data_IF_898992676627
#
_entry.id   IF_898992676627
#
_cell.length_a   1.000
_cell.length_b   1.000
_cell.length_c   1.000
_cell.angle_alpha   90.00
_cell.angle_beta   90.00
_cell.angle_gamma   90.00
#
_symmetry.space_group_name_H-M   'P 1'
#
loop_
_entity.id
_entity.type
_entity.pdbx_description
1 polymer ?
#
# COMPACT_ATOMS: atom_id res chain seq x y z
N UNK A 1 -14.85 -18.28 -2.08
CA UNK A 1 -14.25 -16.69 -2.25
C UNK A 1 -13.16 -16.25 -1.78
N UNK A 2 -12.57 -16.27 -2.98
CA UNK A 2 -11.10 -16.13 -2.76
C UNK A 2 -10.89 -14.86 -2.84
N UNK A 3 -9.26 -15.14 -2.10
CA UNK A 3 -8.85 -13.87 -1.77
C UNK A 3 -8.69 -12.16 -2.19
N UNK A 4 -9.19 -11.51 -1.97
CA UNK A 4 -9.55 -10.44 -2.59
C UNK A 4 -7.75 -9.48 -2.75
N UNK A 5 -7.28 -9.77 -1.58
CA UNK A 5 -5.85 -8.83 -2.23
C UNK A 5 -4.57 -9.79 -2.66
N UNK A 6 -5.26 -11.14 -2.91
CA UNK A 6 -4.50 -12.05 -3.86
C UNK A 6 -4.73 -11.61 -5.67
N UNK A 7 -5.96 -11.70 -5.35
CA UNK A 7 -6.76 -11.57 -6.85
C UNK A 7 -6.21 -10.07 -7.25
N UNK A 8 -6.72 -9.35 -6.81
CA UNK A 8 -6.21 -7.57 -7.30
C UNK A 8 -4.54 -7.64 -7.13
N UNK A 9 -3.76 -7.82 -6.58
CA UNK A 9 -2.06 -8.20 -6.53
C UNK A 9 -1.46 -8.86 -8.02
N UNK A 10 -2.15 -9.91 -8.04
CA UNK A 10 -2.12 -10.34 -9.19
C UNK A 10 -2.27 -9.88 -10.25
N UNK A 11 -3.75 -9.15 -10.66
CA UNK A 11 -4.15 -8.70 -11.93
C UNK A 11 -3.07 -7.31 -11.77
N UNK A 12 -2.95 -6.40 -10.94
CA UNK A 12 -1.97 -5.50 -11.12
C UNK A 12 -0.88 -5.97 -11.32
N UNK A 13 -0.15 -7.09 -10.99
CA UNK A 13 1.02 -7.47 -12.26
C UNK A 13 1.12 -7.62 -13.19
N UNK A 14 0.14 -7.97 -13.78
CA UNK A 14 -0.25 -8.59 -14.88
C UNK A 14 -0.67 -7.40 -15.89
N UNK A 15 -1.03 -6.19 -15.14
CA UNK A 15 -1.27 -4.79 -16.21
C UNK A 15 0.10 -3.87 -16.51
N UNK A 16 0.73 -3.88 -15.06
CA UNK A 16 2.09 -4.01 -14.91
C UNK A 16 3.33 -4.65 -16.37
N UNK A 17 3.07 -5.86 -16.05
CA UNK A 17 3.90 -6.61 -17.20
C UNK A 17 3.59 -5.83 -18.53
N UNK A 18 2.18 -5.69 -19.03
CA UNK A 18 1.58 -5.16 -20.21
C UNK A 18 1.63 -3.72 -20.59
N UNK A 19 1.90 -2.96 -19.20
CA UNK A 19 2.62 -1.52 -19.22
C UNK A 19 3.87 -1.70 -19.60
N UNK A 20 4.91 -2.64 -19.14
CA UNK A 20 6.22 -2.70 -19.44
C UNK A 20 6.40 -3.22 -21.10
N UNK A 21 5.64 -4.13 -21.11
CA UNK A 21 6.15 -4.39 -22.65
C UNK A 21 5.35 -2.84 -23.81
N UNK A 22 4.50 -2.50 -23.40
CA UNK A 22 4.06 -1.01 -24.13
C UNK A 22 5.64 0.14 -24.35
N UNK A 23 5.63 0.42 -23.33
CA UNK A 23 6.87 1.42 -22.89
C UNK A 23 8.27 0.93 -23.60
N UNK A 24 8.22 -0.30 -23.15
CA UNK A 24 9.62 -1.11 -24.26
C UNK A 24 9.03 -0.80 -25.82
N UNK A 25 8.46 -1.50 -25.93
CA UNK A 25 8.04 -1.96 -27.97
C UNK A 25 7.74 -0.56 -28.71
N UNK A 26 6.80 0.31 -27.55
CA UNK A 26 6.22 1.75 -28.45
C UNK A 26 6.87 3.24 -27.80
N UNK A 27 7.33 2.98 -26.92
CA UNK A 27 7.46 4.73 -26.44
C UNK A 27 9.45 4.50 -26.37
N UNK A 28 9.80 2.92 -26.11
CA UNK A 28 11.59 2.76 -26.63
C UNK A 28 11.92 3.30 -25.06
N UNK A 29 11.02 3.44 -24.09
CA UNK A 29 11.45 3.40 -22.78
C UNK A 29 11.66 2.38 -21.80
N UNK A 30 13.19 2.32 -20.87
CA UNK A 30 13.93 0.86 -20.78
C UNK A 30 14.21 1.32 -18.85
N UNK A 31 14.00 2.14 -18.67
CA UNK A 31 14.74 2.62 -17.03
C UNK A 31 14.00 2.35 -16.22
N UNK A 32 12.89 3.74 -16.47
CA UNK A 32 11.63 3.35 -15.89
C UNK A 32 10.78 2.47 -15.54
N UNK A 33 10.51 2.09 -16.98
CA UNK A 33 9.75 0.53 -17.34
C UNK A 33 10.35 -0.15 -16.47
N UNK A 34 11.48 -0.63 -16.51
CA UNK A 34 12.05 -1.82 -15.67
C UNK A 34 11.95 -1.68 -14.12
N UNK A 35 12.07 -0.28 -13.76
CA UNK A 35 12.29 -0.15 -12.14
C UNK A 35 10.26 -0.27 -11.88
N UNK A 36 9.48 0.10 -12.40
CA UNK A 36 8.23 -0.04 -12.15
C UNK A 36 7.79 -1.63 -12.46
N UNK A 37 8.33 -2.22 -13.63
CA UNK A 37 7.81 -3.96 -13.80
C UNK A 37 8.54 -4.56 -12.56
N UNK A 38 9.72 -4.30 -11.92
CA UNK A 38 10.41 -4.69 -10.73
C UNK A 38 9.69 -4.51 -8.84
N UNK A 39 8.87 -3.34 -9.18
CA UNK A 39 8.31 -2.64 -8.02
C UNK A 39 6.61 -3.99 -8.15
N UNK A 40 5.96 -3.29 -9.13
CA UNK A 40 4.93 -3.68 -9.24
C UNK A 40 4.66 -5.04 -9.25
N UNK A 41 5.19 -6.07 -9.93
CA UNK A 41 5.16 -7.48 -9.79
C UNK A 41 5.85 -7.96 -7.90
N UNK A 42 6.80 -7.03 -7.34
CA UNK A 42 7.46 -7.40 -5.94
C UNK A 42 5.96 -7.35 -4.90
N UNK A 43 5.19 -6.50 -5.15
CA UNK A 43 3.64 -6.77 -4.38
C UNK A 43 3.37 -7.71 -4.09
N UNK A 44 2.57 -8.75 -5.57
CA UNK A 44 1.89 -9.86 -5.33
C UNK A 44 2.65 -10.93 -4.88
N UNK A 45 4.28 -10.69 -4.93
CA UNK A 45 5.65 -12.06 -4.36
C UNK A 45 5.32 -11.73 -3.04
N UNK A 46 5.41 -10.36 -2.51
CA UNK A 46 5.50 -10.16 -0.82
C UNK A 46 4.35 -10.81 -0.06
N UNK A 47 3.38 -10.58 -0.72
CA UNK A 47 1.93 -10.96 0.26
C UNK A 47 1.85 -12.42 -0.11
N UNK A 48 2.08 -13.16 -1.44
CA UNK A 48 2.24 -14.57 -1.21
C UNK A 48 3.13 -15.22 -0.02
N UNK A 49 4.22 -14.69 -0.08
CA UNK A 49 5.69 -14.77 1.37
C UNK A 49 4.72 -14.65 2.44
N UNK A 50 4.00 -13.54 2.43
CA UNK A 50 3.42 -13.24 3.89
C UNK A 50 2.39 -14.27 4.49
N UNK A 51 1.07 -14.93 3.30
CA UNK A 51 0.80 -16.09 3.47
C UNK A 51 1.14 -17.14 4.35
N UNK A 52 2.78 -17.44 3.88
CA UNK A 52 3.44 -18.73 4.43
C UNK A 52 4.48 -18.58 5.88
N UNK A 53 4.44 -16.91 6.26
CA UNK A 53 4.90 -16.14 7.42
C UNK A 53 5.15 -17.21 8.63
N UNK A 54 6.32 -17.40 9.34
CA UNK A 54 6.65 -18.51 10.23
C UNK A 54 6.26 -17.45 11.49
N UNK A 55 6.07 -16.42 11.95
CA UNK A 55 5.96 -15.97 12.82
C UNK A 55 4.76 -14.59 12.45
N UNK A 56 4.16 -13.64 13.27
CA UNK A 56 3.62 -12.71 13.27
C UNK A 56 4.10 -11.31 12.81
N UNK A 57 5.44 -11.33 13.34
CA UNK A 57 6.45 -10.43 13.04
C UNK A 57 6.96 -10.41 11.58
N UNK A 58 7.40 -11.53 11.29
CA UNK A 58 7.81 -11.92 9.93
C UNK A 58 6.19 -11.73 8.93
N UNK A 59 5.15 -12.03 9.43
CA UNK A 59 4.03 -11.58 8.57
C UNK A 59 3.46 -10.22 8.30
N UNK A 60 3.76 -9.49 9.09
CA UNK A 60 3.72 -7.94 9.30
C UNK A 60 5.03 -7.63 8.48
N UNK A 61 6.39 -8.30 8.54
CA UNK A 61 7.68 -7.49 7.46
C UNK A 61 7.57 -7.83 6.30
N UNK A 62 7.11 -9.16 5.81
CA UNK A 62 6.60 -9.21 4.35
C UNK A 62 5.63 -7.95 3.46
N UNK A 63 4.74 -7.90 4.99
CA UNK A 63 3.42 -7.22 3.99
C UNK A 63 3.88 -5.34 3.74
N UNK A 64 4.71 -5.41 4.52
CA UNK A 64 5.50 -3.64 4.86
C UNK A 64 6.33 -3.56 3.41
N UNK A 65 7.20 -4.85 3.25
CA UNK A 65 7.96 -4.98 2.01
C UNK A 65 7.12 -4.45 1.00
N UNK A 66 5.48 -5.23 0.78
CA UNK A 66 4.55 -5.08 -0.15
C UNK A 66 4.90 -3.77 -0.41
N UNK A 67 3.80 -3.57 0.92
CA UNK A 67 3.32 -1.71 1.15
C UNK A 67 4.57 -0.72 0.26
N UNK A 68 5.53 -0.92 0.59
CA UNK A 68 6.79 -0.22 -0.11
C UNK A 68 6.77 -0.31 -1.38
N UNK A 69 6.66 -1.29 -1.76
CA UNK A 69 6.93 -1.91 -3.22
C UNK A 69 5.73 -1.17 -4.01
N UNK A 70 4.45 -1.05 -3.36
CA UNK A 70 3.21 -0.17 -4.07
C UNK A 70 3.57 0.70 -4.02
N UNK A 71 4.09 1.46 -2.86
CA UNK A 71 4.29 3.19 -3.02
C UNK A 71 4.92 3.78 -3.78
N UNK A 72 6.25 2.44 -3.97
CA UNK A 72 7.05 2.73 -5.33
C UNK A 72 6.44 2.56 -6.72
N UNK A 73 5.68 1.83 -6.63
CA UNK A 73 4.81 1.48 -8.06
C UNK A 73 4.03 2.72 -8.15
N UNK A 74 3.78 3.32 -7.08
CA UNK A 74 2.90 4.75 -7.38
C UNK A 74 3.93 6.03 -8.05
N UNK A 75 5.14 5.90 -7.31
CA UNK A 75 5.72 6.92 -7.81
C UNK A 75 6.37 7.09 -9.05
N UNK A 76 6.33 5.81 -9.72
CA UNK A 76 6.85 5.24 -11.13
C UNK A 76 5.37 5.88 -12.09
N UNK A 77 4.52 5.16 -11.91
CA UNK A 77 3.23 5.84 -12.58
C UNK A 77 3.04 6.92 -12.76
N UNK A 78 3.50 8.09 -11.90
CA UNK A 78 3.31 9.15 -11.40
C UNK A 78 3.97 9.92 -12.36
N UNK A 79 5.75 9.84 -12.19
CA UNK A 79 6.80 9.99 -13.66
C UNK A 79 6.43 9.36 -14.93
N UNK A 80 5.98 8.36 -15.19
CA UNK A 80 5.14 7.86 -16.43
C UNK A 80 4.10 8.92 -17.24
N UNK A 81 3.20 9.39 -16.15
CA UNK A 81 2.01 10.18 -16.68
C UNK A 81 2.69 11.50 -16.74
N UNK A 82 3.70 12.41 -15.76
CA UNK A 82 3.69 13.43 -16.20
C UNK A 82 4.95 13.89 -17.21
N UNK A 83 5.50 12.39 -17.67
CA UNK A 83 6.40 12.84 -18.79
C UNK A 83 5.83 12.43 -19.84
N UNK A 84 4.52 11.68 -19.96
CA UNK A 84 3.76 11.72 -21.28
C UNK A 84 4.60 10.67 -21.85
N UNK A 85 4.73 9.11 -21.11
CA UNK A 85 4.93 8.16 -22.07
C UNK A 85 3.48 7.33 -21.95
N UNK A 86 2.68 7.56 -20.69
CA UNK A 86 1.42 7.07 -20.87
C UNK A 86 -0.17 8.28 -20.53
N UNK A 87 -1.31 7.56 -21.07
CA UNK A 87 -2.24 8.84 -21.00
C UNK A 87 -2.92 9.01 -19.49
N UNK A 88 -3.20 9.76 -19.39
CA UNK A 88 -3.86 10.39 -18.56
C UNK A 88 -5.00 9.13 -17.89
N UNK A 89 -5.88 8.14 -18.78
CA UNK A 89 -6.84 7.82 -18.21
C UNK A 89 -6.31 6.20 -18.41
N UNK A 90 -4.35 5.89 -19.05
CA UNK A 90 -4.04 4.67 -18.07
C UNK A 90 -3.55 4.74 -16.76
N UNK A 91 -3.07 6.10 -16.30
CA UNK A 91 -2.02 6.37 -15.59
C UNK A 91 -3.56 6.03 -14.22
N UNK A 92 -4.72 6.44 -14.52
CA UNK A 92 -5.86 6.85 -13.66
C UNK A 92 -6.51 5.41 -13.30
N UNK A 93 -6.28 4.19 -14.08
CA UNK A 93 -6.75 2.97 -14.21
C UNK A 93 -6.14 2.40 -12.98
N UNK A 94 -4.49 2.55 -13.21
CA UNK A 94 -3.67 1.65 -12.45
C UNK A 94 -3.22 2.34 -11.29
N UNK A 95 -3.13 3.57 -11.18
CA UNK A 95 -3.39 4.40 -9.93
C UNK A 95 -4.29 4.07 -8.84
N UNK A 96 -5.53 4.00 -9.19
CA UNK A 96 -6.67 3.34 -8.50
C UNK A 96 -6.35 1.77 -7.83
N UNK A 97 -6.10 0.77 -8.96
CA UNK A 97 -5.53 -0.19 -8.48
C UNK A 97 -4.40 -0.21 -7.24
N UNK A 98 -3.60 0.22 -7.58
CA UNK A 98 -2.45 0.56 -6.94
C UNK A 98 -2.56 1.14 -5.56
N UNK A 99 -3.27 2.35 -5.56
CA UNK A 99 -3.89 2.85 -4.66
C UNK A 99 -5.19 1.75 -3.32
N UNK A 100 -5.84 1.22 -4.27
CA UNK A 100 -6.29 0.15 -3.42
C UNK A 100 -5.80 -0.55 -2.76
N UNK A 101 -4.31 -0.99 -3.58
CA UNK A 101 -3.68 -2.04 -2.53
C UNK A 101 -2.99 -1.59 -1.29
N UNK A 102 -2.66 -0.81 -1.91
CA UNK A 102 -1.67 0.17 -0.52
C UNK A 102 -2.39 0.11 0.30
N UNK A 103 -4.12 0.53 0.31
CA UNK A 103 -5.12 0.97 1.96
C UNK A 103 -5.58 -0.65 2.45
N UNK A 104 -5.18 -1.69 1.39
CA UNK A 104 -5.75 -3.02 1.99
C UNK A 104 -4.57 -3.20 3.13
N UNK A 105 -3.26 -3.33 2.57
CA UNK A 105 -1.80 -3.95 3.07
C UNK A 105 -1.74 -3.03 4.15
N UNK A 106 -1.78 -1.52 4.22
CA UNK A 106 -1.96 -1.13 5.55
C UNK A 106 -3.27 -1.24 6.32
N UNK A 107 -4.19 -1.47 6.44
CA UNK A 107 -5.13 -2.14 7.07
C UNK A 107 -4.78 -3.20 7.31
N UNK A 108 -4.61 -4.30 7.12
CA UNK A 108 -4.08 -5.61 7.03
C UNK A 108 -2.38 -5.75 8.03
N UNK A 109 -1.75 -4.65 7.85
CA UNK A 109 -0.43 -4.24 9.00
C UNK A 109 -1.23 -3.74 10.20
N UNK A 110 -2.13 -2.99 10.35
CA UNK A 110 -2.63 -2.41 11.69
C UNK A 110 -3.05 -3.00 11.91
N UNK A 111 -3.73 -3.88 11.91
CA UNK A 111 -5.07 -5.02 12.31
C UNK A 111 -4.14 -5.90 12.96
N UNK A 112 -3.19 -6.49 12.33
CA UNK A 112 -2.22 -7.66 12.53
C UNK A 112 -1.30 -6.93 14.13
N UNK A 113 -1.08 -5.53 14.45
CA UNK A 113 0.28 -4.85 14.82
C UNK A 113 -0.80 -4.46 16.43
N UNK A 114 -2.01 -4.25 16.01
CA UNK A 114 -3.54 -4.36 16.86
C UNK A 114 -3.48 -6.00 17.85
N UNK A 115 -3.36 -6.79 17.32
CA UNK A 115 -3.75 -7.91 17.64
C UNK A 115 -2.61 -8.25 18.54
N UNK A 116 -1.87 -8.11 18.42
CA UNK A 116 -0.36 -8.58 19.03
C UNK A 116 -0.63 -7.38 20.39
N UNK A 117 -0.88 -6.52 20.44
CA UNK A 117 -0.47 -5.53 21.67
C UNK A 117 -2.10 -4.82 22.06
N UNK A 118 -2.72 -5.66 22.60
CA UNK A 118 -4.60 -5.13 22.40
C UNK A 118 -4.23 -3.95 23.93
N UNK A 119 -3.64 -4.05 24.78
CA UNK A 119 -3.39 -2.76 26.06
C UNK A 119 -3.26 -1.71 25.65
N UNK A 120 -2.14 -1.74 24.13
CA UNK A 120 -1.59 -0.34 24.06
C UNK A 120 -2.34 0.66 23.37
N UNK A 121 -3.54 0.01 22.64
CA UNK A 121 -4.63 0.52 21.70
C UNK A 121 -5.80 0.95 22.95
N UNK A 122 -6.06 0.05 24.24
CA UNK A 122 -6.47 0.58 25.40
C UNK A 122 -6.03 1.98 26.01
N UNK A 123 -4.70 2.05 26.30
CA UNK A 123 -3.87 3.00 26.77
C UNK A 123 -3.95 4.30 26.23
N UNK A 124 -3.81 4.24 24.89
CA UNK A 124 -3.84 5.34 23.86
C UNK A 124 -5.43 6.17 23.91
N UNK A 125 -6.35 5.28 23.84
CA UNK A 125 -7.90 5.87 24.42
C UNK A 125 -8.02 6.53 25.56
N UNK A 126 -7.28 5.60 26.74
CA UNK A 126 -7.30 6.26 28.19
C UNK A 126 -6.94 7.64 27.79
N UNK A 127 -5.44 7.76 27.39
CA UNK A 127 -4.81 8.84 27.33
C UNK A 127 -5.63 10.07 26.27
N UNK A 128 -5.76 9.59 25.05
CA UNK A 128 -7.30 10.35 24.45
C UNK A 128 -8.35 11.06 25.33
N UNK A 129 -9.45 10.06 25.96
CA UNK A 129 -10.00 10.47 27.02
C UNK A 129 -9.68 11.66 28.01
N UNK A 130 -8.56 10.84 28.80
CA UNK A 130 -7.93 12.04 29.68
C UNK A 130 -7.71 13.63 28.92
N UNK A 131 -7.49 13.05 28.15
CA UNK A 131 -7.12 15.09 27.14
C UNK A 131 -8.32 15.82 26.73
N UNK A 132 -9.22 15.02 26.54
CA UNK A 132 -10.37 15.59 25.67
C UNK A 132 -10.98 16.38 26.99
N UNK A 133 -11.21 15.35 28.11
CA UNK A 133 -11.44 15.84 29.76
C UNK A 133 -11.13 17.14 30.22
N UNK A 134 -9.78 16.99 30.12
CA UNK A 134 -9.08 18.10 30.73
C UNK A 134 -9.46 19.02 29.82
N UNK A 135 -9.21 19.32 28.58
CA UNK A 135 -9.74 20.46 27.40
C UNK A 135 -11.44 20.91 27.98
N UNK A 136 -12.00 20.13 28.38
CA UNK A 136 -13.58 20.43 28.72
C UNK A 136 -13.11 21.14 29.91
N UNK A 137 -11.98 20.52 31.24
CA UNK A 137 -12.26 21.59 32.22
C UNK A 137 -12.11 22.65 31.84
N UNK A 138 -10.79 23.20 30.85
CA UNK A 138 -10.13 24.34 31.09
C UNK A 138 -11.26 25.58 30.58
N UNK A 139 -11.96 25.08 29.27
CA UNK A 139 -13.03 26.03 28.72
C UNK A 139 -14.37 26.67 30.15
N UNK A 140 -14.65 25.68 30.73
CA UNK A 140 -15.54 25.65 31.71
C UNK A 140 -15.14 26.55 32.65
N UNK A 141 -13.67 26.90 33.37
CA UNK A 141 -13.40 28.18 33.82
C UNK A 141 -12.64 28.91 33.92
N UNK A 142 -13.64 29.07 31.92
CA UNK A 142 -12.61 30.69 31.56
C UNK A 142 -14.25 31.22 31.21
N UNK A 143 -15.30 30.92 32.13
CA UNK A 143 -16.90 31.65 32.21
C UNK A 143 -16.62 32.28 33.79
#
# INVERSE_FOLDING_TARGET
>A
MGDIVRDLSFQFALDIIELYKYLVSEKKELVMSKQLLRSGTSVGANLREAKNAQSPADFIHKNAVAQKECDESLYWLELLNASGYISESKFQELNEKATSLLKIIKSIILTKKQNLNPNSAIEKKEYFSILISNCVAVEKNKR
#
